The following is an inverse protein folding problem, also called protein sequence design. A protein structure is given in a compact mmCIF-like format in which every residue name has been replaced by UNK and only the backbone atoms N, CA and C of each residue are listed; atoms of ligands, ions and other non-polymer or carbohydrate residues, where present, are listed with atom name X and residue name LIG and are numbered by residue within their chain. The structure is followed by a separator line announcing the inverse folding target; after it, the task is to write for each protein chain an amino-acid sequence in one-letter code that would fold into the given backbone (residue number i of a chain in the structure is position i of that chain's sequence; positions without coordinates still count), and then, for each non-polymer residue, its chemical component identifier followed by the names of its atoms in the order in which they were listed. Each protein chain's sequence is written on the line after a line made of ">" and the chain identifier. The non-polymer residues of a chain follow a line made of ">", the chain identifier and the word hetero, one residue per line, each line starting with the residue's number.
data_IF_022230469458
#
_entry.id   IF_022230469458
#
_cell.length_a   1.000
_cell.length_b   1.000
_cell.length_c   1.000
_cell.angle_alpha   90.00
_cell.angle_beta   90.00
_cell.angle_gamma   90.00
#
_symmetry.space_group_name_H-M   'P 1'
#
loop_
_entity.id
_entity.type
_entity.pdbx_description
1 polymer ?
#
# COMPACT_ATOMS: atom_id res chain seq x y z
N UNK A 1 13.45 3.62 -8.69
CA UNK A 1 11.47 3.50 -8.88
C UNK A 1 11.88 2.54 -10.49
N UNK A 2 10.46 2.01 -10.57
CA UNK A 2 10.99 1.15 -11.79
C UNK A 2 10.52 2.16 -12.68
N UNK A 3 10.73 1.84 -13.95
CA UNK A 3 10.48 2.95 -15.03
C UNK A 3 8.98 2.61 -15.95
N UNK A 4 8.39 1.58 -15.20
CA UNK A 4 7.10 1.41 -15.79
C UNK A 4 5.49 1.44 -15.11
N UNK A 5 5.77 2.30 -13.88
CA UNK A 5 5.41 3.01 -12.89
C UNK A 5 4.34 4.25 -13.26
N UNK A 6 3.05 4.70 -13.36
CA UNK A 6 2.66 6.15 -13.68
C UNK A 6 2.25 6.23 -12.26
N UNK A 7 1.81 7.13 -11.71
CA UNK A 7 1.54 8.31 -10.55
C UNK A 7 0.56 9.01 -10.68
N UNK A 8 -0.61 9.03 -10.01
CA UNK A 8 -1.95 9.67 -10.02
C UNK A 8 -2.32 9.89 -8.98
N UNK A 9 -2.16 11.05 -7.95
CA UNK A 9 -2.27 11.62 -6.67
C UNK A 9 -3.35 12.70 -6.65
N UNK A 10 -3.94 12.43 -5.66
CA UNK A 10 -5.17 13.23 -5.15
C UNK A 10 -4.69 13.53 -3.62
N UNK A 11 -4.25 14.61 -3.30
CA UNK A 11 -3.31 14.92 -2.20
C UNK A 11 -4.55 15.52 -1.22
N UNK A 12 -5.25 15.87 -1.69
CA UNK A 12 -6.56 16.80 -0.63
C UNK A 12 -7.63 15.68 -0.23
N UNK A 13 -7.46 14.27 -1.04
CA UNK A 13 -7.96 13.09 -0.43
C UNK A 13 -7.53 12.04 -0.06
N UNK A 14 -5.90 12.29 0.03
CA UNK A 14 -4.99 11.34 0.49
C UNK A 14 -4.77 10.28 -0.18
N UNK A 15 -5.21 10.05 -1.41
CA UNK A 15 -5.06 9.06 -2.47
C UNK A 15 -4.14 9.22 -3.46
N UNK A 16 -3.78 7.87 -3.62
CA UNK A 16 -2.45 7.77 -4.56
C UNK A 16 -2.92 6.69 -5.89
N UNK A 17 -2.87 6.85 -7.03
CA UNK A 17 -3.25 5.52 -7.63
C UNK A 17 -1.86 5.17 -8.11
N UNK A 18 -1.42 4.06 -8.65
CA UNK A 18 -0.38 3.57 -9.12
C UNK A 18 -0.87 2.56 -10.37
N UNK A 19 -0.27 2.79 -11.32
CA UNK A 19 -0.89 2.34 -12.80
C UNK A 19 0.78 1.66 -13.15
N UNK A 20 0.38 0.51 -13.21
CA UNK A 20 1.71 -0.19 -14.47
C UNK A 20 1.52 -0.32 -15.87
N UNK A 21 2.47 -0.19 -16.31
CA UNK A 21 2.03 -0.59 -17.81
C UNK A 21 2.21 -2.68 -18.33
N UNK A 22 1.67 -2.84 -19.43
CA UNK A 22 1.72 -4.15 -19.43
C UNK A 22 2.77 -4.50 -19.74
N UNK A 23 4.26 -4.54 -20.59
CA UNK A 23 5.25 -4.69 -20.48
C UNK A 23 6.11 -5.46 -19.13
N UNK A 24 5.64 -4.29 -17.96
CA UNK A 24 6.21 -4.64 -16.97
C UNK A 24 5.39 -6.58 -16.41
N UNK A 25 4.00 -6.67 -16.75
CA UNK A 25 3.52 -8.20 -16.92
C UNK A 25 4.37 -8.91 -17.91
N UNK A 26 4.31 -8.89 -19.18
CA UNK A 26 4.95 -9.64 -19.89
C UNK A 26 6.55 -9.83 -19.49
N UNK A 27 7.10 -9.63 -18.96
CA UNK A 27 8.68 -9.48 -18.51
C UNK A 27 9.80 -8.65 -19.29
N UNK A 28 9.24 -7.75 -20.28
CA UNK A 28 9.86 -6.69 -20.96
C UNK A 28 10.29 -6.25 -20.71
N UNK A 29 11.17 -6.04 -19.64
CA UNK A 29 12.18 -4.72 -18.99
C UNK A 29 13.16 -4.03 -19.55
N UNK A 30 13.32 -4.70 -20.88
CA UNK A 30 14.43 -4.00 -21.36
C UNK A 30 13.13 -2.80 -23.24
N UNK A 31 12.10 -2.89 -22.80
CA UNK A 31 11.45 -2.65 -24.02
C UNK A 31 10.79 -1.11 -23.42
N UNK A 32 10.64 -0.25 -24.14
CA UNK A 32 10.13 1.12 -24.22
C UNK A 32 8.43 0.77 -23.52
N UNK A 33 8.09 1.51 -22.76
CA UNK A 33 6.73 1.85 -22.39
C UNK A 33 6.43 1.92 -23.32
N UNK A 34 4.88 1.49 -23.98
CA UNK A 34 4.14 1.30 -24.91
C UNK A 34 2.92 2.01 -24.63
N UNK A 35 2.68 1.96 -23.14
CA UNK A 35 1.56 3.00 -23.15
C UNK A 35 0.12 2.84 -23.32
N UNK A 36 -0.16 1.30 -24.23
CA UNK A 36 -1.04 1.08 -25.02
C UNK A 36 -2.25 0.62 -23.72
N UNK A 37 -1.45 -0.23 -22.79
CA UNK A 37 -2.35 -1.10 -22.34
C UNK A 37 -2.01 -0.85 -20.16
N UNK A 38 -2.64 0.00 -20.10
CA UNK A 38 -2.54 0.52 -18.09
C UNK A 38 -3.21 0.03 -17.25
N UNK A 39 -2.83 -0.88 -16.03
CA UNK A 39 -3.46 -1.52 -15.23
C UNK A 39 -3.35 -0.40 -13.81
N UNK A 40 -4.40 -0.73 -13.05
CA UNK A 40 -4.46 -0.11 -11.94
C UNK A 40 -3.94 -1.20 -11.09
N UNK A 41 -2.61 -0.57 -10.47
CA UNK A 41 -2.11 -2.04 -9.76
C UNK A 41 -2.23 -1.64 -8.16
N UNK A 42 -1.91 -0.02 -7.48
CA UNK A 42 -2.18 0.25 -6.31
C UNK A 42 -2.90 1.06 -5.86
N UNK A 43 -3.70 1.28 -5.08
CA UNK A 43 -4.53 2.41 -4.44
C UNK A 43 -3.62 2.74 -3.32
N UNK A 44 -3.19 3.61 -3.10
CA UNK A 44 -2.15 4.10 -1.84
C UNK A 44 -3.06 4.97 -1.42
N UNK A 45 -3.27 5.09 -0.11
CA UNK A 45 -4.24 5.84 0.53
C UNK A 45 -3.46 6.73 1.49
N UNK A 46 -2.09 6.50 2.22
CA UNK A 46 -1.64 7.92 2.62
C UNK A 46 -0.40 7.39 3.27
N UNK A 47 0.56 8.23 3.15
CA UNK A 47 1.61 8.44 3.90
C UNK A 47 2.28 9.15 5.14
N UNK A 48 2.55 8.91 6.56
CA UNK A 48 2.91 9.82 7.07
C UNK A 48 4.21 10.65 7.07
N UNK A 49 4.01 11.63 7.20
CA UNK A 49 5.36 12.38 6.71
C UNK A 49 5.60 12.97 5.28
N UNK A 50 4.97 12.44 4.36
CA UNK A 50 5.92 12.66 3.21
C UNK A 50 4.58 13.56 2.50
N UNK A 51 5.53 14.74 1.66
CA UNK A 51 5.31 15.63 0.94
C UNK A 51 3.53 15.44 0.26
N UNK A 52 3.09 16.60 0.85
CA UNK A 52 1.21 16.47 -0.14
C UNK A 52 0.42 15.63 0.73
N UNK A 53 0.79 14.80 1.34
CA UNK A 53 -0.02 13.90 2.07
C UNK A 53 -0.75 13.74 2.94
N UNK A 54 0.29 14.71 4.27
CA UNK A 54 0.31 14.70 5.69
C UNK A 54 -0.79 15.72 6.37
N UNK A 55 -1.78 16.48 5.25
CA UNK A 55 -2.92 17.44 5.76
C UNK A 55 -3.75 16.25 5.64
N UNK A 56 -4.06 14.85 5.02
CA UNK A 56 -4.96 13.99 5.17
C UNK A 56 -5.14 13.63 6.28
N UNK A 57 -6.42 14.35 7.57
CA UNK A 57 -7.15 13.81 8.70
C UNK A 57 -8.08 12.90 8.67
N UNK A 58 -8.93 11.95 7.69
CA UNK A 58 -9.39 11.30 7.61
C UNK A 58 -9.60 10.03 8.00
N UNK A 59 -10.57 8.94 8.18
CA UNK A 59 -9.81 7.51 8.29
C UNK A 59 -9.52 6.98 7.33
N UNK A 60 -8.60 5.99 7.04
CA UNK A 60 -8.14 4.71 6.22
C UNK A 60 -9.77 4.14 5.60
N UNK A 61 -9.15 3.39 4.84
CA UNK A 61 -10.13 2.25 4.57
C UNK A 61 -10.43 0.88 5.58
N UNK A 62 -11.53 0.65 6.12
CA UNK A 62 -11.38 -0.86 7.06
C UNK A 62 -11.80 0.04 8.36
N UNK A 63 -11.77 1.21 8.56
CA UNK A 63 -11.70 2.12 10.41
C UNK A 63 -10.44 1.85 10.34
N UNK A 64 -8.99 1.93 9.74
CA UNK A 64 -7.91 1.82 10.13
C UNK A 64 -7.71 3.48 10.39
N UNK A 65 -6.71 3.60 11.50
CA UNK A 65 -6.22 4.58 11.61
C UNK A 65 -4.55 5.11 12.44
N UNK A 66 -3.92 5.69 11.61
CA UNK A 66 -2.09 5.41 11.71
C UNK A 66 -2.01 5.64 13.18
N UNK A 67 -2.22 5.76 14.07
CA UNK A 67 -2.36 5.78 15.73
C UNK A 67 -2.57 4.15 16.48
N UNK A 68 -3.40 3.67 15.32
CA UNK A 68 -3.48 1.87 15.39
C UNK A 68 -2.00 1.14 15.59
N UNK A 69 -2.09 0.47 16.47
CA UNK A 69 -1.13 -0.36 16.99
C UNK A 69 -1.14 -1.97 15.70
N UNK A 70 -0.27 -2.88 16.11
CA UNK A 70 -0.44 -3.76 15.29
C UNK A 70 -1.44 -4.86 15.67
N UNK A 71 -1.60 -4.66 17.13
CA UNK A 71 -2.49 -5.53 17.96
C UNK A 71 -4.05 -5.55 17.52
N UNK A 72 -3.74 -3.80 17.60
CA UNK A 72 -5.12 -3.28 16.97
C UNK A 72 -5.54 -3.52 15.88
N UNK A 73 -5.11 -3.66 14.65
CA UNK A 73 -4.93 -4.05 13.59
C UNK A 73 -5.31 -5.42 13.24
N UNK A 74 -4.69 -6.39 13.80
CA UNK A 74 -4.58 -7.85 13.85
C UNK A 74 -6.15 -8.15 14.21
N UNK A 75 -6.44 -7.17 15.95
CA UNK A 75 -7.99 -7.49 16.44
C UNK A 75 -9.29 -7.28 15.49
N UNK A 76 -9.16 -6.25 14.06
CA UNK A 76 -9.86 -5.64 13.55
C UNK A 76 -10.00 -6.80 11.73
N UNK A 77 -8.76 -6.93 11.39
CA UNK A 77 -8.67 -7.51 9.90
C UNK A 77 -8.64 -9.16 10.35
N UNK A 78 -8.14 -9.59 11.27
CA UNK A 78 -8.07 -10.69 11.70
C UNK A 78 -6.11 -11.50 11.38
N UNK A 79 -5.56 -12.71 11.09
CA UNK A 79 -4.89 -12.90 11.11
C UNK A 79 -4.07 -12.91 9.70
N UNK A 80 -3.01 -11.89 10.02
CA UNK A 80 -1.90 -11.14 8.59
C UNK A 80 -1.42 -12.91 7.94
N UNK A 81 -2.16 -12.68 6.47
CA UNK A 81 -1.50 -13.57 5.72
C UNK A 81 0.24 -13.59 5.59
N UNK A 82 0.92 -12.64 5.80
CA UNK A 82 2.52 -12.68 6.29
C UNK A 82 2.72 -11.51 7.32
N UNK A 83 3.91 -11.21 7.59
CA UNK A 83 4.53 -10.56 8.44
C UNK A 83 6.06 -10.78 8.04
N UNK A 84 6.31 -9.08 8.02
CA UNK A 84 7.96 -9.30 8.09
C UNK A 84 8.34 -8.59 9.39
N UNK A 85 9.32 -9.01 10.33
CA UNK A 85 9.82 -8.31 10.95
C UNK A 85 11.72 -8.41 10.75
N UNK A 86 11.89 -7.35 11.63
CA UNK A 86 13.43 -7.34 11.47
C UNK A 86 14.21 -7.94 12.55
N UNK A 87 15.79 -7.70 12.77
CA UNK A 87 16.54 -9.07 13.40
C UNK A 87 16.18 -9.30 14.86
N UNK A 88 15.28 -7.54 15.77
CA UNK A 88 14.98 -7.52 17.01
C UNK A 88 13.53 -8.10 16.63
N UNK A 89 13.05 -9.29 16.04
CA UNK A 89 11.86 -9.40 16.48
C UNK A 89 10.27 -8.06 16.11
N UNK A 90 10.78 -7.02 15.55
CA UNK A 90 9.60 -5.59 15.73
C UNK A 90 9.50 -6.03 14.44
N UNK A 91 7.85 -6.09 14.42
CA UNK A 91 7.29 -6.13 13.28
C UNK A 91 7.45 -4.65 12.53
N UNK A 92 7.85 -4.76 11.49
CA UNK A 92 7.91 -3.76 10.27
C UNK A 92 6.95 -3.46 8.95
N UNK A 93 6.02 -4.97 8.37
CA UNK A 93 5.15 -4.56 7.99
C UNK A 93 4.28 -6.17 8.00
N UNK A 94 3.07 -6.07 7.86
CA UNK A 94 2.66 -7.29 7.24
C UNK A 94 1.42 -7.10 6.09
N UNK A 95 0.77 -8.07 5.44
CA UNK A 95 -0.37 -8.22 4.62
C UNK A 95 -1.36 -8.91 5.24
N UNK A 96 -2.62 -8.61 4.66
CA UNK A 96 -4.22 -9.49 4.84
C UNK A 96 -4.70 -9.11 3.63
N UNK A 97 -5.10 -10.20 2.81
CA UNK A 97 -6.53 -10.29 2.17
C UNK A 97 -7.65 -10.35 2.39
N UNK A 98 -8.20 -9.52 1.95
CA UNK A 98 -9.15 -8.97 2.72
C UNK A 98 -10.58 -9.55 2.01
N UNK A 99 -11.10 -10.71 2.70
CA UNK A 99 -12.27 -11.96 1.70
C UNK A 99 -13.32 -11.41 0.86
N UNK A 100 -13.82 -10.15 1.31
CA UNK A 100 -15.30 -9.45 -0.12
C UNK A 100 -14.54 -8.81 -0.88
N UNK A 101 -12.91 -8.21 -0.94
CA UNK A 101 -12.78 -7.55 -1.92
C UNK A 101 -11.18 -8.75 -2.76
N UNK A 102 -10.93 -8.02 -3.82
CA UNK A 102 -9.57 -8.46 -4.80
C UNK A 102 -8.79 -7.56 -4.20
N UNK A 103 -8.63 -7.09 -3.24
CA UNK A 103 -7.10 -6.58 -2.99
C UNK A 103 -6.37 -7.06 -1.55
N UNK A 104 -5.26 -7.10 -1.95
CA UNK A 104 -4.31 -7.55 -0.68
C UNK A 104 -3.89 -6.03 0.13
N UNK A 105 -4.61 -5.87 1.35
CA UNK A 105 -4.14 -4.67 2.15
C UNK A 105 -2.58 -4.88 2.82
N UNK A 106 -1.86 -4.07 2.54
CA UNK A 106 -0.08 -3.93 3.15
C UNK A 106 0.01 -2.83 4.12
N UNK A 107 0.06 -3.37 5.21
CA UNK A 107 0.71 -1.57 6.37
C UNK A 107 2.35 -1.95 6.69
N UNK A 108 2.57 -1.00 6.51
CA UNK A 108 4.07 -0.51 6.93
C UNK A 108 4.65 0.50 8.43
N UNK A 109 4.97 -0.28 9.36
CA UNK A 109 4.65 0.46 10.59
C UNK A 109 6.37 1.27 10.41
N UNK A 110 6.15 1.98 11.62
CA UNK A 110 7.36 2.56 12.30
C UNK A 110 7.93 1.89 13.22
N UNK A 111 9.24 2.72 13.71
CA UNK A 111 10.02 1.76 14.62
C UNK A 111 9.56 1.51 16.21
N UNK A 112 8.16 2.59 16.25
CA UNK A 112 7.60 2.69 17.39
C UNK A 112 6.20 1.68 17.29
N UNK A 113 5.80 1.15 16.28
CA UNK A 113 4.87 0.15 16.32
C UNK A 113 3.51 0.95 15.55
N UNK A 114 3.64 1.74 15.21
CA UNK A 114 2.74 2.61 14.89
C UNK A 114 2.56 2.63 13.22
N UNK A 115 1.47 2.55 12.46
CA UNK A 115 1.25 2.39 11.31
C UNK A 115 1.88 4.17 10.24
N UNK A 116 2.51 3.35 9.41
CA UNK A 116 3.51 4.36 8.67
C UNK A 116 2.62 4.88 7.61
N UNK A 117 2.60 3.50 6.59
CA UNK A 117 1.46 3.25 5.66
C UNK A 117 0.54 2.74 5.09
N UNK A 118 -0.05 2.64 4.71
CA UNK A 118 -1.43 1.42 4.05
C UNK A 118 -1.32 1.86 2.64
N UNK A 119 -1.03 1.07 2.18
CA UNK A 119 -1.38 0.36 0.25
C UNK A 119 -2.41 -0.96 0.46
N UNK A 120 -3.34 -0.74 -0.57
CA UNK A 120 -4.19 -1.69 -1.34
C UNK A 120 -3.47 -2.27 -2.41
N UNK A 121 -3.53 -3.35 -2.73
CA UNK A 121 -2.46 -3.78 -4.01
C UNK A 121 -3.71 -4.62 -4.63
N UNK A 122 -3.43 -4.70 -5.80
CA UNK A 122 -4.74 -6.01 -6.79
C UNK A 122 -3.37 -7.00 -6.81
N UNK A 123 -3.53 -8.22 -6.19
CA UNK A 123 -2.57 -9.19 -6.75
C UNK A 123 -2.70 -9.53 -7.92
N UNK A 124 -2.11 -10.07 -8.80
CA UNK A 124 -1.39 -10.50 -9.80
C UNK A 124 -1.68 -11.99 -10.26
#
# INVERSE_FOLDING_TARGET
>A
MAEYNFYLSKYNQGLSFIFTDESFYLNQSDKHITGENIYLTTIFCYNEGVEGFSQYKRGLPFEINFLMKQNQLEKNLGEPLFTKSDENLIVQSQKWQIKEYPFTLYVSYTNQEVIRYVSLSIPY
#
